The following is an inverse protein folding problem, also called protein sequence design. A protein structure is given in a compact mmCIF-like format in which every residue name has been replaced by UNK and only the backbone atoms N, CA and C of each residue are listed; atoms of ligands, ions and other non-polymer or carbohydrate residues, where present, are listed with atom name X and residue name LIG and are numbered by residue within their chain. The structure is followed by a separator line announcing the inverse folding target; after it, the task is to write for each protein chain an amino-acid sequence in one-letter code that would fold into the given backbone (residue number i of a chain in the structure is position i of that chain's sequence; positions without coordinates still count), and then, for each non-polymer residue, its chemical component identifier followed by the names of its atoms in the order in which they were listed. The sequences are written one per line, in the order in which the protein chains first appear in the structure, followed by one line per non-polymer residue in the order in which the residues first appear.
data_IF_631878521349
#
_entry.id   IF_631878521349
#
_cell.length_a   1.000
_cell.length_b   1.000
_cell.length_c   1.000
_cell.angle_alpha   90.00
_cell.angle_beta   90.00
_cell.angle_gamma   90.00
#
_symmetry.space_group_name_H-M   'P 1'
#
loop_
_entity.id
_entity.type
_entity.pdbx_description
1 polymer ?
#
# COMPACT_ATOMS: atom_id res chain seq x y z
N UNK A 1 -34.87 -12.15 -4.89
CA UNK A 1 -33.95 -10.94 -5.30
C UNK A 1 -33.14 -11.16 -4.39
N UNK A 2 -32.06 -12.28 -5.29
CA UNK A 2 -31.03 -13.11 -4.63
C UNK A 2 -29.76 -12.89 -6.12
N UNK A 3 -29.78 -12.09 -6.62
CA UNK A 3 -29.30 -11.64 -7.85
C UNK A 3 -28.24 -11.02 -8.27
N UNK A 4 -27.78 -9.88 -7.29
CA UNK A 4 -27.24 -8.99 -6.96
C UNK A 4 -25.69 -9.06 -6.13
N UNK A 5 -25.32 -10.22 -5.55
CA UNK A 5 -24.48 -10.71 -4.65
C UNK A 5 -23.58 -12.04 -5.07
N UNK A 6 -23.56 -12.54 -6.71
CA UNK A 6 -22.27 -12.73 -7.00
C UNK A 6 -21.33 -11.29 -7.64
N UNK A 7 -21.11 -10.80 -6.88
CA UNK A 7 -19.75 -9.87 -6.50
C UNK A 7 -18.67 -10.50 -7.78
N UNK A 8 -18.87 -10.22 -8.76
CA UNK A 8 -17.81 -10.33 -9.28
C UNK A 8 -16.61 -10.38 -8.71
N UNK A 9 -15.85 -11.65 -8.96
CA UNK A 9 -14.66 -12.22 -8.08
C UNK A 9 -13.38 -11.38 -9.17
N UNK A 10 -12.92 -9.88 -8.52
CA UNK A 10 -11.85 -9.54 -9.11
C UNK A 10 -10.50 -10.45 -8.95
N UNK A 11 -10.41 -10.62 -10.56
CA UNK A 11 -8.68 -11.87 -10.70
C UNK A 11 -7.68 -11.59 -10.17
N UNK A 12 -7.15 -11.90 -9.81
CA UNK A 12 -5.65 -11.95 -9.12
C UNK A 12 -4.57 -10.71 -10.74
N UNK A 13 -4.89 -11.09 -11.66
CA UNK A 13 -4.64 -10.23 -12.97
C UNK A 13 -4.96 -8.58 -13.04
N UNK A 14 -6.06 -8.20 -12.63
CA UNK A 14 -6.96 -7.18 -11.98
C UNK A 14 -6.56 -6.96 -10.56
N UNK A 15 -6.33 -7.21 -9.43
CA UNK A 15 -6.21 -6.62 -8.45
C UNK A 15 -4.58 -6.34 -8.40
N UNK A 16 -3.30 -7.44 -9.43
CA UNK A 16 -2.32 -6.71 -9.55
C UNK A 16 -2.09 -5.39 -10.35
N UNK A 17 -2.82 -5.31 -11.45
CA UNK A 17 -2.88 -4.29 -12.19
C UNK A 17 -3.32 -2.86 -11.51
N UNK A 18 -4.35 -3.50 -10.56
CA UNK A 18 -4.92 -1.50 -9.78
C UNK A 18 -4.04 -1.52 -8.85
N UNK A 19 -2.96 -2.46 -8.74
CA UNK A 19 -1.84 -2.15 -7.53
C UNK A 19 -1.31 -1.23 -8.21
N UNK A 20 -0.72 -1.95 -9.73
CA UNK A 20 0.37 -1.11 -10.05
C UNK A 20 0.00 0.14 -10.58
N UNK A 21 -1.14 0.28 -11.00
CA UNK A 21 -1.56 1.47 -11.43
C UNK A 21 -1.63 2.37 -10.01
N UNK A 22 -1.79 2.14 -8.79
CA UNK A 22 -1.66 3.22 -7.88
C UNK A 22 0.05 3.53 -7.55
N UNK A 23 0.79 2.55 -7.70
CA UNK A 23 1.61 2.59 -7.30
C UNK A 23 2.69 3.70 -8.56
N UNK A 24 2.29 3.23 -10.31
CA UNK A 24 2.67 4.45 -10.77
C UNK A 24 1.73 5.89 -10.79
N UNK A 25 1.05 5.96 -10.47
CA UNK A 25 0.00 6.86 -9.86
C UNK A 25 0.87 7.95 -9.27
N UNK A 26 1.40 7.52 -8.01
CA UNK A 26 2.57 8.36 -6.96
C UNK A 26 3.27 8.76 -7.95
N UNK A 27 4.32 7.56 -8.31
CA UNK A 27 5.65 8.30 -9.01
C UNK A 27 5.31 8.77 -10.52
N UNK A 28 4.36 8.85 -10.90
CA UNK A 28 4.18 10.12 -11.79
C UNK A 28 2.93 11.27 -11.14
N UNK A 29 2.83 11.46 -9.92
CA UNK A 29 2.31 12.45 -9.23
C UNK A 29 0.53 12.96 -9.57
N UNK A 30 0.09 11.53 -9.67
CA UNK A 30 -1.42 11.69 -10.11
C UNK A 30 -2.23 11.84 -8.18
N UNK A 31 -1.63 11.97 -7.82
CA UNK A 31 -2.43 12.36 -6.13
C UNK A 31 -4.04 12.43 -6.15
N UNK A 32 -4.36 13.19 -6.91
CA UNK A 32 -6.27 12.64 -6.30
C UNK A 32 -6.42 11.53 -7.19
N UNK A 33 -5.92 10.86 -7.79
CA UNK A 33 -6.22 9.38 -8.66
C UNK A 33 -6.03 8.11 -7.57
N UNK A 34 -4.61 8.74 -7.22
CA UNK A 34 -4.09 7.43 -5.83
C UNK A 34 -4.95 7.74 -4.73
N UNK A 35 -5.48 9.00 -4.57
CA UNK A 35 -6.76 9.09 -3.07
C UNK A 35 -7.51 8.67 -2.81
N UNK A 36 -8.22 8.52 -4.67
CA UNK A 36 -9.61 8.21 -5.10
C UNK A 36 -9.50 6.17 -5.12
N UNK A 37 -8.52 5.76 -5.42
CA UNK A 37 -8.57 4.41 -5.11
C UNK A 37 -7.76 3.74 -3.90
N UNK A 38 -7.19 4.52 -2.68
CA UNK A 38 -6.87 3.84 -1.48
C UNK A 38 -7.98 3.46 -0.49
N UNK A 39 -9.22 3.64 -0.89
CA UNK A 39 -10.39 2.68 -0.22
C UNK A 39 -10.88 1.43 -0.78
N UNK A 40 -10.21 1.38 -2.21
CA UNK A 40 -10.12 0.11 -2.24
C UNK A 40 -8.94 -0.94 -2.12
N UNK A 41 -7.79 -0.66 -1.47
CA UNK A 41 -6.56 -1.19 -1.40
C UNK A 41 -7.19 -2.52 -0.62
N UNK A 42 -7.69 -2.73 0.22
CA UNK A 42 -8.21 -3.84 1.11
C UNK A 42 -8.74 -5.11 0.05
N UNK A 43 -9.36 -4.57 -0.94
CA UNK A 43 -10.14 -5.09 -1.95
C UNK A 43 -9.59 -5.47 -3.24
N UNK A 44 -7.96 -4.81 -3.13
CA UNK A 44 -6.92 -5.08 -3.80
C UNK A 44 -6.03 -6.51 -3.50
N UNK A 45 -5.29 -6.34 -2.39
CA UNK A 45 -4.78 -6.84 -1.88
C UNK A 45 -5.50 -7.24 -0.18
N UNK A 46 -5.63 -8.70 -0.26
CA UNK A 46 -6.26 -9.33 0.39
C UNK A 46 -5.46 -10.01 2.09
N UNK A 47 -4.36 -9.92 1.73
CA UNK A 47 -3.09 -9.80 2.75
C UNK A 47 -3.18 -8.76 3.42
N UNK A 48 -3.22 -9.07 4.87
CA UNK A 48 -3.31 -7.93 5.95
C UNK A 48 -2.07 -7.63 5.95
N UNK A 49 -1.11 -7.94 5.65
CA UNK A 49 0.53 -7.75 6.24
C UNK A 49 0.71 -7.06 4.87
N UNK A 50 0.47 -7.59 3.95
CA UNK A 50 0.93 -6.92 2.14
C UNK A 50 -0.01 -6.09 1.72
N UNK A 51 -0.74 -5.91 2.35
CA UNK A 51 -1.85 -4.40 2.18
C UNK A 51 -1.21 -3.27 3.16
N UNK A 52 -0.76 -3.30 4.14
CA UNK A 52 -0.09 -2.51 4.94
C UNK A 52 1.63 -2.19 4.40
N UNK A 53 2.02 -3.17 3.94
CA UNK A 53 3.72 -2.67 3.48
C UNK A 53 3.05 -2.31 2.03
N UNK A 54 2.04 -2.33 1.28
CA UNK A 54 1.27 -1.45 0.25
C UNK A 54 1.03 0.11 0.43
N UNK A 55 0.47 -0.01 1.49
CA UNK A 55 -0.25 1.07 1.86
C UNK A 55 1.37 2.02 2.41
N UNK A 56 1.98 1.83 2.98
CA UNK A 56 3.79 2.20 3.41
C UNK A 56 4.01 2.52 2.39
N UNK A 57 4.38 2.39 1.16
CA UNK A 57 5.07 2.70 0.14
C UNK A 57 3.70 3.59 -0.34
N UNK A 58 2.78 3.53 -0.92
CA UNK A 58 1.76 4.51 -1.28
C UNK A 58 1.78 6.06 -0.34
N UNK A 59 2.19 5.68 0.76
CA UNK A 59 1.94 6.94 1.84
C UNK A 59 2.96 7.64 1.21
N UNK A 60 4.69 6.87 1.49
CA UNK A 60 5.56 7.35 1.47
C UNK A 60 5.54 8.43 -0.47
N UNK A 61 5.23 7.67 -1.36
CA UNK A 61 4.81 8.37 -2.50
C UNK A 61 4.27 9.36 -2.60
N UNK A 62 3.09 9.53 -1.34
CA UNK A 62 2.51 10.35 -1.06
C UNK A 62 3.09 11.80 -0.55
N UNK A 63 3.89 11.44 -0.36
CA UNK A 63 4.64 12.69 0.65
C UNK A 63 4.18 12.19 2.04
N UNK A 64 4.07 11.37 2.65
CA UNK A 64 3.53 10.62 4.29
C UNK A 64 4.75 9.90 4.55
N UNK A 65 6.02 9.78 4.32
CA UNK A 65 6.92 9.10 4.89
C UNK A 65 7.15 8.51 6.52
N UNK A 66 6.59 9.18 7.00
CA UNK A 66 6.69 9.23 8.47
C UNK A 66 5.71 8.24 8.95
N UNK A 67 4.17 8.13 8.17
CA UNK A 67 3.30 7.30 7.83
C UNK A 67 3.91 5.72 7.71
N UNK A 68 4.62 5.84 6.58
CA UNK A 68 5.15 4.54 6.28
C UNK A 68 6.14 4.23 6.88
N UNK A 69 6.73 4.77 7.88
CA UNK A 69 7.69 4.34 8.65
C UNK A 69 7.25 3.16 9.72
N UNK A 70 5.70 4.06 10.72
CA UNK A 70 5.16 3.83 11.40
C UNK A 70 4.48 2.23 11.31
N UNK A 71 3.88 2.53 10.15
CA UNK A 71 3.08 1.16 9.71
C UNK A 71 4.63 0.11 9.39
N UNK A 72 5.66 0.11 8.90
CA UNK A 72 6.34 -0.86 8.43
C UNK A 72 7.03 -1.40 9.65
N UNK A 73 7.34 -0.52 10.56
CA UNK A 73 8.01 -1.37 12.19
C UNK A 73 7.04 -1.94 12.82
N UNK A 74 5.30 -2.07 13.26
CA UNK A 74 4.62 -3.19 13.14
C UNK A 74 5.01 -4.16 12.24
N UNK A 75 5.37 -4.94 11.30
CA UNK A 75 5.06 -5.64 10.20
C UNK A 75 6.33 -6.66 10.37
N UNK A 76 6.21 -7.82 10.27
CA UNK A 76 7.35 -8.71 10.69
C UNK A 76 7.09 -9.84 9.05
N UNK A 77 7.57 -8.49 8.06
CA UNK A 77 7.50 -9.67 6.71
C UNK A 77 8.99 -8.66 5.99
N UNK A 78 9.41 -10.08 5.14
CA UNK A 78 10.29 -9.38 4.75
C UNK A 78 10.65 -8.14 3.71
N UNK A 79 9.69 -7.69 3.12
CA UNK A 79 9.57 -6.72 2.54
C UNK A 79 9.44 -5.09 3.31
N UNK A 80 8.86 -5.67 4.43
CA UNK A 80 8.57 -4.92 5.37
C UNK A 80 9.83 -4.20 5.93
N UNK A 81 10.72 -5.68 6.36
CA UNK A 81 11.87 -5.27 7.18
C UNK A 81 12.97 -4.35 6.05
N UNK A 82 12.94 -4.80 4.47
CA UNK A 82 13.82 -3.99 3.55
C UNK A 82 13.32 -2.56 3.58
N UNK A 83 12.19 -2.07 3.75
CA UNK A 83 11.43 -0.93 3.01
C UNK A 83 11.73 0.00 5.02
N UNK A 84 12.13 -0.34 6.11
CA UNK A 84 12.26 0.48 7.08
C UNK A 84 13.48 1.01 6.59
N UNK A 85 14.43 0.44 6.01
CA UNK A 85 15.63 1.20 5.50
C UNK A 85 15.77 2.28 4.89
N UNK A 86 14.97 2.87 4.19
CA UNK A 86 14.49 3.65 3.51
C UNK A 86 13.27 4.71 3.92
N UNK A 87 12.39 4.30 5.13
CA UNK A 87 11.26 5.02 5.80
C UNK A 87 11.67 4.34 7.27
N UNK A 88 12.68 5.25 7.49
CA UNK A 88 12.84 4.85 9.17
C UNK A 88 11.39 5.01 9.98
N UNK A 89 10.73 4.39 10.92
CA UNK A 89 9.87 5.23 11.97
C UNK A 89 10.41 6.47 12.60
N UNK A 90 9.98 7.27 13.13
CA UNK A 90 9.97 8.07 13.72
C UNK A 90 11.20 8.63 14.99
N UNK A 91 11.17 6.83 15.60
CA UNK A 91 12.43 6.79 16.58
C UNK A 91 13.21 6.23 16.67
N UNK A 92 13.09 5.67 15.46
CA UNK A 92 14.39 4.43 15.01
C UNK A 92 15.56 5.69 14.79
N UNK A 93 16.71 5.57 16.08
CA UNK A 93 18.03 6.50 15.38
C UNK A 93 18.38 6.05 14.11
N UNK A 94 18.08 6.44 13.34
CA UNK A 94 19.29 6.05 12.20
C UNK A 94 20.58 6.01 12.53
N UNK A 95 21.21 4.81 12.99
CA UNK A 95 22.58 4.27 12.83
C UNK A 95 23.11 4.17 11.59
N UNK A 96 23.94 5.56 11.84
CA UNK A 96 25.08 4.91 10.71
C UNK A 96 26.20 4.49 11.67
#
# INVERSE_FOLDING_TARGET
MESLLKSEIISDDIRRLLLEIMFAGVNHSLISQVHAMLPALSVIVPDKKLQLVCLALLLAGLNEPLKAGEILAGIDLPEAMALRLLFPAPNEELKN
#
